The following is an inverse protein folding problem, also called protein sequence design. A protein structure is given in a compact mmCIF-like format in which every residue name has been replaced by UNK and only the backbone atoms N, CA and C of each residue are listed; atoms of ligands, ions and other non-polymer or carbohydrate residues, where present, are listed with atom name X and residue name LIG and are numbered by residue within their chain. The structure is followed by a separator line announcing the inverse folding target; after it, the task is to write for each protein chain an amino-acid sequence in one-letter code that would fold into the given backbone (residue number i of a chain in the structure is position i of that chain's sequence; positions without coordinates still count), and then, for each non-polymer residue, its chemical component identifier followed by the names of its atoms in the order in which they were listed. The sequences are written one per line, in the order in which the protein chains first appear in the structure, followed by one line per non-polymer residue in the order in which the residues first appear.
data_IF_215317640130
#
_entry.id   IF_215317640130
#
_cell.length_a   1.000
_cell.length_b   1.000
_cell.length_c   1.000
_cell.angle_alpha   90.00
_cell.angle_beta   90.00
_cell.angle_gamma   90.00
#
_symmetry.space_group_name_H-M   'P 1'
#
loop_
_entity.id
_entity.type
_entity.pdbx_description
1 polymer ?
#
# COMPACT_ATOMS: atom_id res chain seq x y z
N UNK A 1 -16.15 3.01 1.95
CA UNK A 1 -15.57 2.66 2.53
C UNK A 1 -14.83 1.27 2.93
N UNK A 2 -13.52 0.81 1.80
CA UNK A 2 -13.04 -0.36 2.14
C UNK A 2 -12.76 -1.20 2.98
N UNK A 3 -11.96 -0.05 4.30
CA UNK A 3 -11.62 -0.80 5.41
C UNK A 3 -12.31 -0.33 6.81
N UNK A 4 -13.33 -0.54 7.17
CA UNK A 4 -14.56 0.54 8.06
C UNK A 4 -13.61 0.15 9.51
N UNK A 5 -13.41 -1.12 9.70
CA UNK A 5 -13.30 -1.93 11.13
C UNK A 5 -12.18 -1.22 12.25
N UNK A 6 -12.18 -1.43 13.31
CA UNK A 6 -11.01 -1.03 14.16
C UNK A 6 -9.69 -2.53 14.22
N UNK A 7 -8.79 -2.38 14.26
CA UNK A 7 -7.67 -3.57 14.57
C UNK A 7 -8.36 -4.89 14.52
N UNK A 8 -9.05 -4.71 16.19
CA UNK A 8 -9.49 -6.18 16.32
C UNK A 8 -10.41 -6.74 14.85
N UNK A 9 -11.27 -5.74 14.27
CA UNK A 9 -12.59 -6.03 13.50
C UNK A 9 -11.55 -6.57 12.22
N UNK A 10 -11.05 -5.83 11.66
CA UNK A 10 -9.55 -6.25 10.89
C UNK A 10 -9.08 -7.47 10.58
N UNK A 11 -8.50 -8.35 11.50
CA UNK A 11 -8.09 -9.10 12.12
C UNK A 11 -9.39 -10.24 11.73
N UNK A 12 -10.52 -10.26 12.36
CA UNK A 12 -11.66 -10.85 12.46
C UNK A 12 -12.31 -11.05 10.97
N UNK A 13 -12.10 -9.69 10.19
CA UNK A 13 -13.11 -9.53 8.89
C UNK A 13 -12.20 -10.68 8.00
N UNK A 14 -10.70 -10.51 7.99
CA UNK A 14 -9.52 -11.36 6.97
C UNK A 14 -9.95 -13.21 7.96
N UNK A 15 -10.13 -13.36 9.10
CA UNK A 15 -10.02 -14.51 9.42
C UNK A 15 -11.58 -15.39 9.08
N UNK A 16 -12.55 -14.72 9.77
CA UNK A 16 -13.65 -14.93 9.39
C UNK A 16 -14.97 -14.53 8.00
N UNK A 17 -14.39 -13.28 6.99
CA UNK A 17 -15.52 -13.26 7.04
C UNK A 17 -14.52 -13.22 5.04
N UNK A 18 -13.74 -12.35 4.72
CA UNK A 18 -12.53 -12.34 3.35
C UNK A 18 -11.41 -11.96 3.76
N UNK A 19 -10.24 -12.99 3.53
CA UNK A 19 -10.63 -14.54 2.83
C UNK A 19 -11.27 -15.10 3.46
N UNK A 20 -11.53 -15.04 4.51
CA UNK A 20 -12.15 -16.33 5.69
C UNK A 20 -11.59 -17.24 5.61
N UNK A 21 -12.24 -18.22 5.85
CA UNK A 21 -11.79 -19.52 5.60
C UNK A 21 -10.43 -19.63 7.07
N UNK A 22 -10.76 -19.29 8.44
CA UNK A 22 -9.46 -19.22 9.28
C UNK A 22 -7.96 -18.55 8.58
N UNK A 23 -8.33 -17.87 7.56
CA UNK A 23 -6.95 -17.17 7.25
C UNK A 23 -6.46 -16.57 7.97
N UNK A 24 -5.03 -16.73 8.67
CA UNK A 24 -3.87 -15.74 9.26
C UNK A 24 -3.23 -15.28 8.39
N UNK A 25 -2.94 -13.80 8.19
CA UNK A 25 -1.79 -13.15 7.55
C UNK A 25 -0.26 -13.41 8.57
N UNK A 26 0.53 -14.01 7.67
CA UNK A 26 2.03 -14.38 8.10
C UNK A 26 3.05 -13.76 8.34
N UNK A 27 2.56 -12.01 7.62
CA UNK A 27 3.04 -10.99 7.88
C UNK A 27 2.89 -9.79 8.86
N UNK A 28 3.04 -9.08 9.57
CA UNK A 28 3.00 -8.22 10.33
C UNK A 28 2.14 -7.47 9.98
N UNK A 29 0.89 -7.04 10.19
CA UNK A 29 -0.43 -6.23 10.28
C UNK A 29 -0.14 -4.95 11.56
N UNK A 30 -0.46 -3.65 10.68
CA UNK A 30 0.19 -2.61 11.65
C UNK A 30 -1.71 -1.81 11.68
N UNK A 31 -1.49 -0.64 12.84
CA UNK A 31 -2.74 -0.01 12.93
C UNK A 31 -3.09 0.73 11.47
N UNK A 32 -4.56 0.74 11.74
CA UNK A 32 -4.96 1.52 10.61
C UNK A 32 -4.58 3.29 10.69
N UNK A 33 -3.87 3.42 9.16
CA UNK A 33 -3.63 5.02 8.96
C UNK A 33 -4.04 5.72 7.86
N UNK A 34 -3.93 7.16 8.17
CA UNK A 34 -4.29 7.51 6.63
C UNK A 34 -2.97 7.81 5.77
N UNK A 35 -3.13 7.41 4.34
CA UNK A 35 -1.56 7.49 3.43
C UNK A 35 -1.61 8.17 2.62
N UNK A 36 -2.57 9.21 2.14
CA UNK A 36 -3.09 10.61 1.72
C UNK A 36 -3.89 11.65 3.02
N UNK A 37 -3.59 12.41 2.30
CA UNK A 37 -4.69 13.72 2.98
C UNK A 37 -3.67 14.35 4.24
N UNK A 38 -4.31 15.60 4.60
CA UNK A 38 -3.53 16.57 5.52
C UNK A 38 -3.49 15.81 7.18
N UNK A 39 -3.46 14.18 7.37
CA UNK A 39 -3.26 13.55 8.55
C UNK A 39 -1.95 12.74 7.66
N UNK A 40 -1.82 12.18 6.55
CA UNK A 40 -1.02 11.55 6.28
C UNK A 40 0.42 10.71 6.56
N UNK A 41 0.65 9.59 6.99
CA UNK A 41 1.72 9.19 7.81
C UNK A 41 2.89 9.80 7.18
N UNK A 42 4.07 10.25 7.96
CA UNK A 42 5.27 10.60 7.64
C UNK A 42 6.26 9.49 6.56
N UNK A 43 5.63 8.00 7.03
CA UNK A 43 6.55 6.87 6.54
C UNK A 43 6.07 7.14 4.90
N UNK A 44 4.55 7.43 4.66
CA UNK A 44 3.80 7.44 2.92
C UNK A 44 4.06 9.03 2.14
N UNK A 45 4.54 10.14 3.60
CA UNK A 45 4.88 10.97 2.94
C UNK A 45 6.57 11.04 1.89
N UNK A 46 7.39 9.95 2.72
CA UNK A 46 8.80 10.13 2.38
C UNK A 46 8.17 8.82 1.38
N UNK A 47 7.63 7.71 1.35
CA UNK A 47 7.36 6.60 -0.11
C UNK A 47 7.20 7.56 -1.14
N UNK A 48 6.05 8.35 -1.16
CA UNK A 48 5.39 8.65 -1.91
C UNK A 48 6.27 10.27 -2.64
N UNK A 49 7.46 10.93 -2.12
CA UNK A 49 8.18 11.73 -2.42
C UNK A 49 9.37 11.24 -3.46
N UNK A 50 10.03 9.87 -2.73
CA UNK A 50 11.15 8.87 -3.50
C UNK A 50 10.67 8.29 -4.62
N UNK A 51 9.33 7.53 -4.86
CA UNK A 51 8.97 6.94 -5.76
C UNK A 51 7.34 7.94 -6.09
N UNK A 52 7.47 8.71 -7.26
CA UNK A 52 6.46 9.06 -8.10
C UNK A 52 5.43 8.09 -8.62
N UNK A 53 4.21 8.81 -8.54
CA UNK A 53 3.57 7.35 -9.30
C UNK A 53 3.58 7.73 -10.92
N UNK A 54 3.69 6.46 -11.59
CA UNK A 54 3.51 6.26 -12.85
C UNK A 54 2.32 6.54 -13.97
N UNK A 55 1.34 6.84 -13.14
CA UNK A 55 0.04 7.32 -13.00
C UNK A 55 -0.26 8.85 -13.07
N UNK A 56 -0.83 9.63 -14.32
CA UNK A 56 -0.83 10.90 -14.31
C UNK A 56 -2.20 11.51 -13.71
N UNK A 57 -3.14 10.31 -14.12
CA UNK A 57 -4.74 10.28 -13.84
C UNK A 57 -4.99 9.99 -12.59
N UNK A 58 -6.03 10.52 -11.99
CA UNK A 58 -6.74 10.61 -10.61
C UNK A 58 -8.01 9.99 -10.78
N UNK A 59 -9.01 8.75 -10.36
CA UNK A 59 -9.91 8.48 -11.34
C UNK A 59 -10.82 7.43 -10.32
N UNK A 60 -11.91 7.59 -9.16
CA UNK A 60 -12.98 8.63 -9.57
C UNK A 60 -12.37 9.49 -8.50
N UNK A 61 -12.75 10.86 -8.42
CA UNK A 61 -12.64 11.62 -6.97
C UNK A 61 -13.61 11.42 -6.26
N UNK A 62 -14.60 11.40 -6.82
CA UNK A 62 -16.24 10.81 -5.52
C UNK A 62 -15.43 9.31 -4.73
N UNK A 63 -14.49 8.75 -4.97
CA UNK A 63 -14.41 7.34 -4.33
C UNK A 63 -13.14 7.78 -3.26
N UNK A 64 -12.59 9.07 -3.14
CA UNK A 64 -11.94 9.54 -2.58
C UNK A 64 -12.06 10.11 -1.51
N UNK A 65 -11.79 9.77 -0.39
CA UNK A 65 -12.41 10.05 0.76
C UNK A 65 -11.10 11.00 1.94
N UNK A 66 -10.18 12.13 1.16
CA UNK A 66 -9.19 12.54 1.66
C UNK A 66 -9.06 14.07 1.35
N UNK A 67 -8.45 14.85 1.43
CA UNK A 67 -8.30 16.40 1.03
C UNK A 67 -6.58 16.48 1.91
N UNK A 68 -5.91 17.46 1.48
CA UNK A 68 -5.99 17.95 -0.61
C UNK A 68 -5.36 16.78 -0.86
N UNK A 69 -5.90 17.05 -2.20
CA UNK A 69 -4.96 15.85 -3.32
C UNK A 69 -3.82 16.12 -3.72
N UNK A 70 -2.92 15.18 -3.94
CA UNK A 70 -1.64 15.74 -4.70
C UNK A 70 -1.35 14.56 -5.81
N UNK A 71 -0.57 14.98 -6.87
CA UNK A 71 -0.49 14.23 -8.00
C UNK A 71 0.36 13.06 -7.04
N UNK A 72 1.26 12.70 -6.58
CA UNK A 72 1.56 11.50 -6.08
C UNK A 72 1.05 10.58 -5.20
N UNK A 73 -0.40 11.17 -4.94
CA UNK A 73 -1.06 10.18 -3.72
C UNK A 73 -1.23 8.78 -4.24
N UNK A 74 -1.37 7.70 -2.94
CA UNK A 74 -1.46 6.49 -3.41
C UNK A 74 -3.21 6.35 -3.87
N UNK A 75 -3.15 5.72 -4.94
CA UNK A 75 -4.53 5.76 -6.30
C UNK A 75 -5.71 5.10 -5.55
N UNK A 76 -5.35 3.94 -4.77
CA UNK A 76 -5.67 2.42 -4.85
C UNK A 76 -5.38 1.92 -3.56
N UNK A 77 -6.41 0.12 -3.05
CA UNK A 77 -5.80 -0.24 -1.70
C UNK A 77 -5.11 -1.21 -3.04
N UNK A 78 -3.88 -1.69 -1.99
CA UNK A 78 -2.85 -2.83 -2.78
C UNK A 78 -1.79 -2.04 -3.30
N UNK A 79 -1.93 -0.91 -3.59
CA UNK A 79 -0.17 0.02 -4.34
C UNK A 79 0.91 -0.44 -3.37
N UNK A 80 2.01 -0.80 -3.78
CA UNK A 80 3.44 -1.66 -3.25
C UNK A 80 4.51 -0.79 -3.25
N UNK A 81 5.21 -0.15 -2.24
CA UNK A 81 6.36 -0.11 -2.36
C UNK A 81 7.38 -1.35 -2.34
N UNK A 82 8.71 -1.27 -2.90
CA UNK A 82 9.50 -1.92 -2.90
C UNK A 82 10.98 -1.12 -2.23
N UNK A 83 11.36 -1.69 -1.00
CA UNK A 83 12.66 -1.05 -0.42
C UNK A 83 13.67 -1.96 -0.42
N UNK A 84 14.86 -1.17 -0.53
CA UNK A 84 16.06 -2.13 -0.20
C UNK A 84 16.68 -2.04 1.34
N UNK A 85 17.46 -3.01 1.78
CA UNK A 85 18.40 -3.13 2.82
C UNK A 85 19.25 -2.48 3.42
N UNK A 86 18.78 -1.05 2.62
CA UNK A 86 19.61 0.56 3.29
C UNK A 86 18.35 1.24 3.14
N UNK A 87 17.50 1.32 3.50
CA UNK A 87 16.04 1.71 3.22
C UNK A 87 15.65 2.42 2.58
N UNK A 88 16.07 2.23 1.50
CA UNK A 88 15.76 3.28 0.06
C UNK A 88 14.59 2.98 -0.64
N UNK A 89 13.44 3.58 -1.16
CA UNK A 89 12.32 3.24 -1.77
C UNK A 89 12.81 2.89 -3.31
N UNK A 90 13.18 1.75 -3.86
CA UNK A 90 13.71 1.28 -5.31
C UNK A 90 12.67 1.39 -6.28
N UNK A 91 11.26 1.66 -6.04
CA UNK A 91 10.12 0.54 -7.21
C UNK A 91 8.83 1.29 -6.24
N UNK A 92 7.97 1.93 -6.62
CA UNK A 92 6.69 1.80 -6.82
C UNK A 92 5.53 1.05 -8.04
N UNK A 93 4.68 0.67 -7.44
CA UNK A 93 4.15 -0.47 -8.13
C UNK A 93 2.21 -0.51 -7.83
N UNK A 94 1.80 -0.17 -8.88
CA UNK A 94 -0.30 -0.16 -9.37
C UNK A 94 0.01 -1.37 -8.70
N UNK A 95 -1.84 -1.17 -7.88
CA UNK A 95 -2.64 -2.31 -7.84
C UNK A 95 -2.56 -3.40 -8.33
N UNK A 96 -2.73 -3.32 -9.60
CA UNK A 96 -2.96 -4.47 -10.84
C UNK A 96 -1.57 -5.68 -11.01
N UNK A 97 -0.14 -5.30 -9.90
CA UNK A 97 1.08 -5.81 -10.23
C UNK A 97 0.25 -7.15 -9.43
N UNK A 98 0.18 -8.33 -10.25
CA UNK A 98 0.51 -9.76 -8.88
C UNK A 98 1.80 -9.76 -7.74
N UNK A 99 1.30 -10.11 -6.80
CA UNK A 99 2.47 -10.72 -5.97
C UNK A 99 3.60 -11.25 -7.09
N UNK A 100 3.62 -12.12 -7.52
CA UNK A 100 4.65 -12.88 -8.33
C UNK A 100 5.23 -12.23 -9.16
N UNK A 101 5.03 -11.03 -9.95
CA UNK A 101 5.45 -10.13 -10.69
C UNK A 101 6.55 -9.14 -9.99
N UNK A 102 6.01 -8.99 -8.86
CA UNK A 102 6.61 -7.77 -7.73
C UNK A 102 7.81 -8.90 -7.21
N UNK A 103 7.86 -10.03 -6.94
CA UNK A 103 8.86 -11.16 -6.10
C UNK A 103 9.59 -11.34 -7.66
N UNK A 104 9.67 -11.61 -8.57
CA UNK A 104 10.62 -11.23 -9.54
C UNK A 104 11.59 -10.43 -9.75
N UNK A 105 11.24 -9.31 -9.13
CA UNK A 105 12.59 -7.86 -9.05
C UNK A 105 13.05 -7.79 -7.63
N UNK A 106 12.40 -8.63 -7.05
CA UNK A 106 12.76 -8.92 -5.62
C UNK A 106 13.97 -9.86 -5.44
N UNK A 107 14.38 -10.58 -6.30
CA UNK A 107 14.90 -11.56 -6.88
C UNK A 107 16.52 -11.00 -7.59
N UNK A 108 15.72 -10.14 -8.29
CA UNK A 108 16.72 -9.23 -9.19
C UNK A 108 17.85 -8.30 -8.15
N UNK A 109 16.86 -7.43 -7.18
CA UNK A 109 17.50 -6.73 -6.10
C UNK A 109 18.98 -7.53 -5.14
N UNK A 110 18.08 -8.85 -4.28
CA UNK A 110 18.70 -9.72 -3.56
C UNK A 110 19.86 -10.54 -4.70
N UNK A 111 20.11 -10.50 -6.11
CA UNK A 111 20.95 -11.13 -6.81
C UNK A 111 21.99 -9.98 -7.35
N UNK A 112 22.02 -9.09 -7.10
CA UNK A 112 23.08 -7.58 -7.62
C UNK A 112 23.77 -6.91 -6.09
N UNK A 113 23.30 -7.84 -4.88
CA UNK A 113 24.22 -7.49 -3.81
C UNK A 113 25.52 -8.24 -3.68
#
# INVERSE_FOLDING_TARGET
QQEPGSLQEILNGIKYVRPGNNYVPNFPMFQKIEVNGENQHPLYTFLKGRCTSPNPVFSPKDKLFYSPQNNNDIRWNFEKFLVDRRGVPVKRYEPRYSPEEVARYIDVLTRSS
#
